data_IF_829608419664
#
_entry.id   IF_829608419664
#
_cell.length_a   1.000
_cell.length_b   1.000
_cell.length_c   1.000
_cell.angle_alpha   90.00
_cell.angle_beta   90.00
_cell.angle_gamma   90.00
#
_symmetry.space_group_name_H-M   'P 1'
#
loop_
_entity.id
_entity.type
_entity.pdbx_description
1 polymer ?
#
# COMPACT_ATOMS: atom_id res chain seq x y z
N UNK A 1 -15.68 -26.93 -11.19
CA UNK A 1 -16.43 -26.69 -11.15
C UNK A 1 -15.75 -25.40 -9.89
N UNK A 2 -14.69 -25.47 -9.71
CA UNK A 2 -14.95 -24.10 -8.40
C UNK A 2 -14.62 -23.05 -9.42
N UNK A 3 -13.14 -23.09 -10.41
CA UNK A 3 -13.24 -22.01 -11.31
C UNK A 3 -14.04 -21.30 -11.85
N UNK A 4 -15.34 -21.99 -12.24
CA UNK A 4 -16.60 -21.40 -12.77
C UNK A 4 -17.34 -20.54 -12.18
N UNK A 5 -17.38 -20.85 -10.09
CA UNK A 5 -18.31 -20.04 -9.47
C UNK A 5 -17.69 -18.52 -9.07
N UNK A 6 -16.28 -18.65 -8.97
CA UNK A 6 -15.40 -17.76 -9.23
C UNK A 6 -15.55 -16.13 -10.18
N UNK A 7 -15.77 -17.03 -11.47
CA UNK A 7 -15.87 -15.89 -12.79
C UNK A 7 -17.30 -15.72 -12.77
N UNK A 8 -18.29 -16.45 -12.08
CA UNK A 8 -19.62 -15.89 -12.06
C UNK A 8 -19.95 -14.99 -10.75
N UNK A 9 -19.29 -15.01 -9.85
CA UNK A 9 -19.10 -14.34 -8.41
C UNK A 9 -18.60 -12.82 -8.77
N UNK A 10 -17.46 -13.10 -9.48
CA UNK A 10 -16.39 -12.00 -10.25
C UNK A 10 -17.33 -11.04 -10.89
N UNK A 11 -18.28 -11.75 -11.84
CA UNK A 11 -19.42 -11.17 -12.89
C UNK A 11 -20.14 -10.57 -11.84
N UNK A 12 -20.85 -11.00 -11.20
CA UNK A 12 -21.89 -10.29 -10.21
C UNK A 12 -21.46 -9.15 -9.54
N UNK A 13 -20.38 -9.76 -9.11
CA UNK A 13 -20.06 -8.00 -8.37
C UNK A 13 -19.60 -6.79 -9.44
N UNK A 14 -18.90 -7.23 -10.76
CA UNK A 14 -18.44 -6.35 -11.28
C UNK A 14 -19.86 -5.65 -11.78
N UNK A 15 -20.69 -6.55 -12.27
CA UNK A 15 -21.86 -5.73 -12.38
C UNK A 15 -22.79 -4.53 -11.73
N UNK A 16 -22.23 -4.43 -10.36
CA UNK A 16 -22.53 -4.05 -9.09
C UNK A 16 -21.45 -2.47 -8.95
N UNK A 17 -20.60 -2.80 -10.06
CA UNK A 17 -19.27 -1.46 -9.80
C UNK A 17 -20.04 0.32 -9.56
N UNK A 18 -19.63 0.44 -8.57
CA UNK A 18 -20.11 2.03 -8.21
C UNK A 18 -19.47 2.70 -8.72
N UNK A 19 -18.33 2.56 -9.62
CA UNK A 19 -17.47 4.15 -10.16
C UNK A 19 -18.40 4.04 -11.57
N UNK A 20 -19.05 2.84 -12.57
CA UNK A 20 -19.71 2.44 -13.48
C UNK A 20 -21.39 3.02 -13.38
N UNK A 21 -21.77 2.46 -12.19
CA UNK A 21 -23.24 3.55 -11.83
C UNK A 21 -23.11 4.85 -11.30
N UNK A 22 -21.82 5.45 -10.98
CA UNK A 22 -22.17 6.66 -10.56
C UNK A 22 -21.86 7.37 -12.29
N UNK A 23 -20.90 7.13 -12.83
CA UNK A 23 -20.76 7.57 -14.26
C UNK A 23 -21.94 7.66 -15.41
N UNK A 24 -22.73 6.45 -15.24
CA UNK A 24 -24.33 6.86 -15.65
C UNK A 24 -24.93 7.77 -15.33
N UNK A 25 -25.73 7.91 -13.68
CA UNK A 25 -25.99 9.10 -13.14
C UNK A 25 -25.11 10.12 -13.24
N UNK A 26 -23.76 10.32 -13.34
CA UNK A 26 -23.16 11.56 -14.28
C UNK A 26 -23.94 12.13 -15.60
N UNK A 27 -23.78 11.35 -16.39
CA UNK A 27 -23.88 11.30 -17.75
C UNK A 27 -25.53 11.98 -18.34
N UNK A 28 -26.50 10.70 -17.50
CA UNK A 28 -27.65 10.88 -17.53
C UNK A 28 -28.12 12.41 -17.19
N UNK A 29 -27.70 13.04 -15.80
CA UNK A 29 -27.83 13.75 -15.38
C UNK A 29 -27.45 15.39 -15.75
N UNK A 30 -26.42 15.17 -16.97
CA UNK A 30 -26.09 16.25 -17.66
C UNK A 30 -25.06 17.08 -16.85
N UNK A 31 -24.44 16.17 -15.68
CA UNK A 31 -23.57 16.90 -14.78
C UNK A 31 -22.16 16.72 -15.38
N UNK A 32 -21.51 16.06 -16.06
CA UNK A 32 -20.10 16.03 -16.80
C UNK A 32 -20.32 15.86 -17.89
N UNK A 33 -19.20 15.87 -19.41
CA UNK A 33 -19.26 15.00 -20.12
C UNK A 33 -18.48 13.77 -20.64
N UNK A 34 -18.83 12.57 -21.33
CA UNK A 34 -17.90 11.25 -21.45
C UNK A 34 -16.44 12.49 -21.87
N UNK A 35 -15.79 13.31 -22.46
CA UNK A 35 -14.89 13.76 -22.56
C UNK A 35 -14.16 14.03 -21.17
N UNK A 36 -14.71 14.92 -20.67
CA UNK A 36 -14.43 15.63 -19.01
C UNK A 36 -14.16 13.86 -18.41
N UNK A 37 -14.88 13.42 -18.59
CA UNK A 37 -14.31 11.92 -17.50
C UNK A 37 -12.91 10.80 -18.12
N UNK A 38 -13.01 11.08 -19.21
CA UNK A 38 -12.10 10.48 -19.37
C UNK A 38 -10.70 11.12 -19.85
N UNK A 39 -11.03 12.57 -19.74
CA UNK A 39 -9.63 13.40 -18.95
C UNK A 39 -9.48 12.95 -17.80
N UNK A 40 -10.26 12.83 -17.03
CA UNK A 40 -10.06 12.60 -15.18
C UNK A 40 -9.36 11.21 -15.47
N UNK A 41 -9.66 10.26 -16.08
CA UNK A 41 -9.37 8.98 -15.89
C UNK A 41 -7.57 8.93 -16.49
N UNK A 42 -7.84 9.68 -17.60
CA UNK A 42 -6.09 9.44 -17.70
C UNK A 42 -5.34 9.97 -16.95
N UNK A 43 -5.89 11.71 -16.04
CA UNK A 43 -4.72 12.35 -15.20
C UNK A 43 -4.86 11.00 -13.66
N UNK A 44 -5.84 10.64 -13.78
CA UNK A 44 -5.33 9.15 -12.57
C UNK A 44 -4.47 8.49 -12.67
N UNK A 45 -4.53 7.65 -14.50
CA UNK A 45 -3.60 6.75 -14.80
C UNK A 45 -2.14 7.52 -14.82
N UNK A 46 -2.08 8.60 -15.16
CA UNK A 46 -0.69 9.28 -14.97
C UNK A 46 0.02 9.46 -13.72
N UNK A 47 -0.76 9.66 -12.49
CA UNK A 47 -0.88 10.01 -11.12
C UNK A 47 -0.54 8.71 -10.64
N UNK A 48 -1.25 7.30 -10.59
CA UNK A 48 -0.74 6.09 -10.44
C UNK A 48 0.26 5.16 -11.24
N UNK A 49 0.80 5.58 -12.04
CA UNK A 49 2.08 5.75 -12.72
C UNK A 49 3.44 5.95 -11.96
N UNK A 50 2.83 7.32 -11.94
CA UNK A 50 4.39 8.10 -11.60
C UNK A 50 4.65 7.60 -9.72
N UNK A 51 3.09 7.21 -9.57
CA UNK A 51 3.54 7.03 -7.65
C UNK A 51 4.31 5.50 -7.82
N UNK A 52 3.77 4.64 -8.64
CA UNK A 52 4.50 3.00 -9.28
C UNK A 52 6.16 3.36 -9.70
N UNK A 53 6.18 4.54 -10.54
CA UNK A 53 7.61 4.41 -10.47
C UNK A 53 8.74 5.02 -9.23
N UNK A 54 7.61 6.00 -8.46
CA UNK A 54 8.60 6.28 -7.43
C UNK A 54 8.17 5.13 -6.43
N UNK A 55 8.08 4.42 -6.03
CA UNK A 55 7.90 3.07 -5.18
C UNK A 55 8.80 2.42 -5.79
N UNK A 56 8.84 2.11 -6.87
CA UNK A 56 10.08 1.12 -7.69
C UNK A 56 11.47 1.74 -7.66
N UNK A 57 11.61 3.22 -7.77
CA UNK A 57 12.87 3.75 -7.45
C UNK A 57 13.48 3.87 -6.42
N UNK A 58 12.85 3.58 -5.04
CA UNK A 58 13.07 3.55 -3.42
C UNK A 58 13.90 2.72 -3.71
N UNK A 59 15.27 3.26 -2.80
CA UNK A 59 15.93 2.04 -2.07
C UNK A 59 15.43 1.21 -1.32
N UNK A 60 15.37 -0.26 -1.44
CA UNK A 60 15.26 -1.14 -0.06
C UNK A 60 15.52 -0.56 1.08
N UNK A 61 15.01 -0.52 2.37
CA UNK A 61 15.35 0.17 4.10
C UNK A 61 16.49 -0.58 4.29
N UNK A 62 17.70 -0.09 4.92
CA UNK A 62 18.45 -0.69 6.02
C UNK A 62 18.28 -1.75 7.25
N UNK A 63 19.22 -2.78 7.05
CA UNK A 63 18.81 -3.92 8.07
C UNK A 63 18.56 -3.33 9.31
N UNK A 64 19.18 -2.29 9.95
CA UNK A 64 18.56 -1.54 10.95
C UNK A 64 16.94 -1.13 11.40
N UNK A 65 16.29 -0.85 10.30
CA UNK A 65 15.13 -0.54 10.30
C UNK A 65 14.08 -1.82 10.57
N UNK A 66 14.66 -3.22 10.94
CA UNK A 66 13.75 -4.68 11.21
C UNK A 66 13.48 -4.28 12.61
N UNK A 67 14.12 -3.33 13.09
CA UNK A 67 14.22 -3.48 14.73
C UNK A 67 13.71 -2.23 15.60
N UNK A 68 13.09 -1.25 14.28
CA UNK A 68 12.70 -0.15 14.63
C UNK A 68 11.06 -0.42 14.57
N UNK A 69 10.23 0.87 15.59
CA UNK A 69 8.92 0.79 15.58
C UNK A 69 8.36 -0.56 16.49
N UNK A 70 9.16 -1.82 17.05
CA UNK A 70 8.39 -2.76 17.55
C UNK A 70 8.19 -2.99 18.98
N UNK A 71 8.56 -1.72 19.55
CA UNK A 71 8.00 -0.85 20.81
C UNK A 71 7.54 0.50 20.89
N UNK A 72 6.51 0.72 21.63
CA UNK A 72 6.55 2.54 21.20
C UNK A 72 7.44 2.97 22.40
N UNK A 73 8.00 2.37 23.36
CA UNK A 73 9.08 2.87 24.05
C UNK A 73 10.28 2.06 23.45
N UNK A 74 11.16 2.43 22.68
CA UNK A 74 12.20 2.10 22.16
C UNK A 74 13.32 1.24 23.17
N UNK A 75 13.03 1.86 24.58
CA UNK A 75 14.04 1.86 25.44
C UNK A 75 13.99 0.11 26.15
N UNK A 76 14.58 -0.39 25.65
CA UNK A 76 14.92 -2.38 26.51
C UNK A 76 15.15 -2.76 25.50
N UNK A 77 14.29 -3.09 24.35
CA UNK A 77 14.62 -4.86 23.45
C UNK A 77 15.65 -3.95 22.17
N UNK A 78 15.66 -2.67 21.42
CA UNK A 78 16.68 -2.91 20.30
C UNK A 78 17.53 -1.65 20.62
N UNK A 79 17.55 -0.80 21.78
CA UNK A 79 18.61 0.21 22.27
C UNK A 79 19.07 0.01 23.08
N UNK A 80 20.51 0.49 23.35
CA UNK A 80 21.49 0.04 24.92
C UNK A 80 20.82 1.39 25.71
N UNK A 81 21.75 1.54 27.08
CA UNK A 81 21.54 2.40 28.03
C UNK A 81 22.50 3.53 27.10
N UNK A 82 23.43 3.42 26.84
CA UNK A 82 24.43 4.27 25.72
C UNK A 82 23.07 4.96 24.46
N UNK A 83 22.11 4.49 24.47
CA UNK A 83 21.47 5.40 23.05
C UNK A 83 21.87 4.23 21.73
N UNK A 84 22.80 3.64 21.38
CA UNK A 84 23.05 3.07 20.24
C UNK A 84 22.32 1.15 20.38
N UNK A 85 21.96 1.29 18.91
CA UNK A 85 21.02 0.10 18.68
C UNK A 85 21.65 -1.24 18.67
N UNK A 86 21.38 -2.39 19.46
CA UNK A 86 21.98 -3.61 19.72
C UNK A 86 22.56 -4.39 18.14
N UNK A 87 21.84 -4.08 17.53
CA UNK A 87 22.24 -4.57 15.80
C UNK A 87 23.59 -4.08 15.26
N UNK A 88 24.07 -2.45 16.02
CA UNK A 88 24.97 -2.59 15.58
C UNK A 88 26.60 -3.01 16.20
N UNK A 89 26.15 -3.71 17.03
CA UNK A 89 27.18 -4.73 18.15
C UNK A 89 27.99 -6.13 16.88
N UNK A 90 28.98 -6.72 16.14
CA UNK A 90 29.42 -7.00 15.53
C UNK A 90 29.31 -8.25 16.11
N UNK A 91 28.84 -9.12 17.35
CA UNK A 91 28.56 -9.38 18.33
C UNK A 91 27.07 -9.92 18.27
N UNK A 92 26.29 -9.35 18.06
CA UNK A 92 24.95 -9.46 17.62
C UNK A 92 24.81 -10.39 17.00
N UNK A 93 24.41 -12.06 17.02
CA UNK A 93 23.78 -12.77 16.80
C UNK A 93 22.56 -13.69 17.01
N UNK A 94 22.02 -13.62 17.91
CA UNK A 94 20.47 -13.58 18.16
C UNK A 94 20.10 -12.22 19.46
N UNK A 95 18.86 -11.61 19.52
CA UNK A 95 17.95 -11.44 20.26
C UNK A 95 17.21 -11.96 21.39
N UNK A 96 18.19 -11.94 22.71
CA UNK A 96 17.44 -12.96 23.54
C UNK A 96 17.11 -11.43 24.27
N UNK A 97 15.42 -11.08 24.75
CA UNK A 97 14.85 -10.69 25.84
C UNK A 97 15.11 -11.46 26.95
N UNK A 98 16.04 -10.92 28.17
CA UNK A 98 16.09 -11.48 29.76
C UNK A 98 14.83 -10.79 30.22
N UNK A 99 13.79 -11.55 30.43
CA UNK A 99 12.27 -11.40 31.14
C UNK A 99 13.10 -11.49 32.65
#
# INVERSE_FOLDING_TARGET
MIGSILADEKAHYAARDPITALKKYILENNLATEQELKAIHKKIDELVEDAVEFADERPLPPRSQLLENVFADPKGFGIRPDGSYRCADPKFTQGTAHV
#
